data_IF_366955172143
#
_entry.id   IF_366955172143
#
_cell.length_a   1.000
_cell.length_b   1.000
_cell.length_c   1.000
_cell.angle_alpha   90.00
_cell.angle_beta   90.00
_cell.angle_gamma   90.00
#
_symmetry.space_group_name_H-M   'P 1'
#
loop_
_entity.id
_entity.type
_entity.pdbx_description
1 polymer ?
#
# COMPACT_ATOMS: atom_id res chain seq x y z
N UNK A 1 -5.21 -13.23 18.30
CA UNK A 1 -3.64 -12.53 18.39
C UNK A 1 -2.72 -13.07 16.87
N UNK A 2 -2.85 -11.97 16.30
CA UNK A 2 -2.02 -11.33 14.46
C UNK A 2 -0.54 -12.06 14.60
N UNK A 3 -0.08 -12.54 13.86
CA UNK A 3 1.36 -13.14 13.44
C UNK A 3 1.33 -12.80 12.19
N UNK A 4 2.72 -12.18 12.28
CA UNK A 4 3.95 -11.75 11.38
C UNK A 4 5.03 -12.98 10.77
N UNK A 5 5.31 -13.64 9.63
CA UNK A 5 5.97 -14.56 9.54
C UNK A 5 6.87 -14.25 8.13
N UNK A 6 7.75 -14.71 7.77
CA UNK A 6 8.32 -14.70 5.88
C UNK A 6 7.78 -15.62 5.06
N UNK A 7 8.58 -15.71 4.16
CA UNK A 7 8.44 -16.14 2.92
C UNK A 7 8.89 -17.76 3.82
N UNK A 8 8.96 -19.19 3.06
CA UNK A 8 9.44 -19.96 3.36
C UNK A 8 11.54 -20.26 3.22
N UNK A 9 11.75 -19.27 2.14
CA UNK A 9 13.39 -19.44 1.62
C UNK A 9 13.49 -18.16 1.94
N UNK A 10 12.98 -17.36 2.88
CA UNK A 10 13.67 -15.63 3.53
C UNK A 10 15.06 -15.88 3.80
N UNK A 11 15.79 -14.89 3.06
CA UNK A 11 17.30 -14.75 3.87
C UNK A 11 16.58 -13.78 5.51
N UNK A 12 18.40 -13.95 5.99
CA UNK A 12 17.81 -12.90 6.98
C UNK A 12 17.50 -11.91 7.43
N UNK A 13 17.99 -10.91 6.30
CA UNK A 13 17.54 -9.58 5.99
C UNK A 13 16.20 -9.30 6.05
N UNK A 14 15.51 -10.41 5.58
CA UNK A 14 14.11 -10.12 5.26
C UNK A 14 13.46 -10.59 6.38
N UNK A 15 14.15 -11.87 6.56
CA UNK A 15 13.61 -12.26 8.43
C UNK A 15 14.02 -11.07 9.88
N UNK A 16 14.55 -10.52 9.74
CA UNK A 16 15.00 -8.82 10.72
C UNK A 16 13.78 -7.86 10.52
N UNK A 17 14.03 -7.33 9.20
CA UNK A 17 12.54 -6.39 8.96
C UNK A 17 11.31 -7.28 9.55
N UNK A 18 11.23 -8.11 9.23
CA UNK A 18 9.68 -8.95 9.66
C UNK A 18 9.91 -8.78 11.07
N UNK A 19 11.03 -9.34 11.80
CA UNK A 19 10.87 -8.71 13.02
C UNK A 19 10.32 -7.40 13.47
N UNK A 20 11.29 -6.45 13.13
CA UNK A 20 11.36 -5.07 13.14
C UNK A 20 9.87 -4.45 12.97
N UNK A 21 8.94 -5.05 11.65
CA UNK A 21 7.69 -4.50 11.03
C UNK A 21 6.74 -5.34 12.44
N UNK A 22 7.08 -6.57 12.80
CA UNK A 22 5.53 -7.21 13.99
C UNK A 22 6.05 -6.73 15.29
N UNK A 23 7.25 -6.09 15.72
CA UNK A 23 7.12 -5.24 17.02
C UNK A 23 6.42 -4.30 16.70
N UNK A 24 6.86 -3.36 15.39
CA UNK A 24 6.01 -1.88 15.10
C UNK A 24 4.55 -1.98 15.10
N UNK A 25 3.66 -3.21 14.71
CA UNK A 25 2.53 -3.65 14.90
C UNK A 25 2.04 -4.45 15.58
N UNK A 26 2.95 -4.01 16.95
CA UNK A 26 2.66 -5.08 18.08
C UNK A 26 2.00 -6.77 17.56
N UNK A 27 2.45 -7.50 16.88
CA UNK A 27 2.26 -8.37 16.16
C UNK A 27 3.39 -9.70 16.50
N UNK A 28 2.90 -11.21 17.10
CA UNK A 28 4.16 -11.71 16.92
C UNK A 28 5.01 -12.16 15.79
N UNK A 29 6.05 -12.23 15.99
CA UNK A 29 6.65 -12.75 14.53
C UNK A 29 6.84 -14.49 15.08
N UNK A 30 6.77 -14.91 14.31
CA UNK A 30 6.85 -16.37 13.70
C UNK A 30 8.28 -16.69 13.18
N UNK A 31 9.11 -17.39 13.44
CA UNK A 31 10.02 -18.03 12.03
C UNK A 31 9.32 -19.11 11.61
N UNK A 32 8.93 -19.18 10.36
CA UNK A 32 8.10 -20.11 9.35
C UNK A 32 8.90 -21.54 8.95
N UNK A 33 10.05 -21.63 9.01
CA UNK A 33 10.36 -22.31 8.64
C UNK A 33 9.72 -23.19 7.29
N UNK A 34 9.11 -24.85 7.24
CA UNK A 34 8.57 -25.37 6.34
C UNK A 34 7.03 -25.35 6.70
N UNK A 35 6.56 -24.74 7.98
CA UNK A 35 5.29 -24.52 8.48
C UNK A 35 4.37 -24.28 6.65
N UNK A 36 3.12 -24.58 6.69
CA UNK A 36 2.29 -23.96 5.49
C UNK A 36 1.18 -22.87 6.64
N UNK A 37 1.13 -21.95 5.97
CA UNK A 37 -0.37 -20.88 5.91
C UNK A 37 -1.23 -21.87 7.04
N UNK A 38 -1.94 -22.68 5.97
CA UNK A 38 -3.39 -23.00 7.09
C UNK A 38 -2.81 -24.02 8.66
N UNK A 39 -1.53 -24.66 8.39
CA UNK A 39 -0.77 -24.70 9.68
C UNK A 39 -0.60 -24.07 10.77
N UNK A 40 0.08 -22.70 10.54
CA UNK A 40 -0.31 -21.85 11.56
C UNK A 40 -1.55 -21.07 11.60
N UNK A 41 -2.77 -21.25 10.61
CA UNK A 41 -3.88 -20.79 11.46
C UNK A 41 -4.31 -21.44 11.89
N UNK A 42 -4.19 -22.75 12.20
CA UNK A 42 -4.63 -24.08 12.96
C UNK A 42 -3.77 -24.07 14.31
N UNK A 43 -2.36 -23.57 14.45
CA UNK A 43 -1.56 -23.43 15.82
C UNK A 43 -2.03 -22.30 16.83
N UNK A 44 -2.27 -21.12 15.53
CA UNK A 44 -2.30 -19.76 16.40
C UNK A 44 -3.78 -19.10 16.56
N UNK A 45 -4.70 -19.87 15.84
CA UNK A 45 -6.09 -18.79 15.61
C UNK A 45 -6.24 -17.73 15.13
N UNK A 46 -5.35 -16.99 14.51
CA UNK A 46 -5.12 -15.90 14.43
C UNK A 46 -6.17 -15.55 13.00
N UNK A 47 -6.64 -14.05 13.39
CA UNK A 47 -7.64 -13.77 12.01
C UNK A 47 -7.07 -13.74 10.70
N UNK A 48 -5.57 -12.97 10.66
CA UNK A 48 -4.76 -13.15 9.66
C UNK A 48 -3.49 -13.47 9.56
N UNK A 49 -2.57 -13.58 9.03
CA UNK A 49 -1.02 -13.93 8.81
C UNK A 49 -0.50 -12.94 7.88
N UNK A 50 0.41 -11.59 7.99
CA UNK A 50 0.99 -11.08 7.55
C UNK A 50 2.20 -12.06 6.66
N UNK A 51 2.65 -11.99 5.85
CA UNK A 51 3.85 -12.64 4.83
C UNK A 51 4.76 -12.04 4.22
N UNK A 52 5.48 -11.38 5.25
CA UNK A 52 6.93 -10.56 4.24
C UNK A 52 7.67 -11.70 3.47
N UNK A 53 7.89 -10.97 2.17
CA UNK A 53 9.06 -11.55 1.09
C UNK A 53 9.62 -10.86 0.29
N UNK A 54 10.76 -11.24 -0.45
CA UNK A 54 11.31 -9.79 -0.76
C UNK A 54 10.36 -9.05 -2.25
N UNK A 55 9.31 -9.83 -2.49
CA UNK A 55 8.17 -9.35 -3.59
C UNK A 55 7.21 -8.48 -2.53
N UNK A 56 7.47 -8.06 -1.38
CA UNK A 56 6.41 -7.18 -0.72
C UNK A 56 5.71 -7.92 0.57
N UNK A 57 4.85 -7.52 1.26
CA UNK A 57 3.91 -8.14 2.17
C UNK A 57 2.91 -8.61 1.50
N UNK A 58 2.55 -9.20 2.43
CA UNK A 58 0.47 -10.47 1.65
C UNK A 58 0.15 -10.72 2.82
N UNK A 59 -1.64 -10.40 3.26
CA UNK A 59 -2.39 -10.42 4.23
C UNK A 59 -2.64 -12.20 3.97
N UNK A 60 -2.63 -12.98 5.07
CA UNK A 60 -3.49 -13.95 4.48
C UNK A 60 -4.81 -13.95 5.35
N UNK A 61 -6.00 -14.52 5.01
CA UNK A 61 -7.03 -14.78 5.94
C UNK A 61 -7.38 -16.06 5.71
N UNK A 62 -8.29 -16.95 6.70
CA UNK A 62 -8.85 -17.88 6.75
C UNK A 62 -9.63 -18.43 5.41
N UNK A 63 -9.49 -19.86 4.61
CA UNK A 63 -10.24 -20.02 3.39
C UNK A 63 -9.35 -19.53 2.04
N UNK A 64 -7.99 -19.24 2.10
CA UNK A 64 -7.33 -18.77 1.24
C UNK A 64 -7.04 -17.84 0.54
N UNK A 65 -7.87 -16.46 1.40
CA UNK A 65 -8.20 -15.77 1.02
C UNK A 65 -6.94 -14.81 1.07
N UNK A 66 -6.52 -13.90 0.51
CA UNK A 66 -5.37 -13.01 0.30
C UNK A 66 -5.56 -11.54 -0.38
N UNK A 67 -5.07 -10.66 0.38
CA UNK A 67 -5.04 -9.44 -0.11
C UNK A 67 -3.42 -8.78 0.28
N UNK A 68 -2.74 -8.57 -1.18
CA UNK A 68 -1.64 -7.65 -1.52
C UNK A 68 -1.28 -6.62 -2.34
N UNK A 69 -0.67 -5.17 -1.67
CA UNK A 69 -0.62 -4.21 -2.48
C UNK A 69 -0.25 -4.81 -3.80
N UNK A 70 -0.97 -3.55 -4.68
CA UNK A 70 -0.59 -3.66 -6.61
C UNK A 70 -1.00 -2.26 -7.12
N UNK A 71 -0.86 -1.57 -7.76
CA UNK A 71 -1.28 -0.18 -8.64
C UNK A 71 -2.23 -0.64 -9.84
N UNK A 72 -2.27 -1.99 -10.27
CA UNK A 72 -3.92 -2.15 -11.08
C UNK A 72 -4.41 -1.35 -11.51
N UNK A 73 -5.14 -0.52 -10.97
CA UNK A 73 -6.31 0.47 -11.30
C UNK A 73 -5.79 1.96 -10.96
N UNK A 74 -4.47 2.00 -10.38
CA UNK A 74 -3.88 3.60 -10.35
C UNK A 74 -3.35 3.56 -11.73
N UNK A 75 -2.45 2.18 -11.42
CA UNK A 75 -1.58 2.08 -12.99
C UNK A 75 -2.73 2.55 -14.52
N UNK A 76 -3.24 2.11 -15.09
CA UNK A 76 -4.09 2.31 -15.74
C UNK A 76 -4.65 3.54 -15.79
N UNK A 77 -5.14 3.87 -14.82
CA UNK A 77 -5.26 5.82 -15.10
C UNK A 77 -4.03 6.41 -15.31
N UNK A 78 -2.96 6.38 -14.65
CA UNK A 78 -1.89 6.85 -14.86
C UNK A 78 -1.32 6.90 -16.38
N UNK A 79 -1.54 5.69 -17.04
CA UNK A 79 -1.06 5.55 -18.28
C UNK A 79 -1.84 6.10 -18.95
N UNK A 80 -3.38 6.69 -18.90
CA UNK A 80 -4.25 7.63 -19.47
C UNK A 80 -4.11 8.87 -19.62
N UNK A 81 -3.52 9.34 -18.02
CA UNK A 81 -2.87 10.64 -17.89
C UNK A 81 -1.45 10.99 -18.62
N UNK A 82 -0.94 9.81 -19.13
CA UNK A 82 0.16 10.36 -19.60
C UNK A 82 -0.15 10.36 -21.29
N UNK A 83 -1.42 9.59 -21.48
CA UNK A 83 -1.83 9.67 -23.05
C UNK A 83 -2.71 11.15 -23.27
N UNK A 84 -2.69 12.11 -22.33
CA UNK A 84 -3.60 13.20 -22.46
C UNK A 84 -5.03 12.80 -22.34
N UNK A 85 -5.27 11.45 -21.97
CA UNK A 85 -7.32 11.26 -21.82
C UNK A 85 -7.45 11.79 -20.55
N UNK A 86 -6.78 12.04 -19.37
CA UNK A 86 -7.35 13.07 -18.14
C UNK A 86 -7.81 11.83 -17.59
N UNK A 87 -8.59 12.10 -16.55
CA UNK A 87 -8.98 11.23 -15.16
C UNK A 87 -10.04 12.02 -14.66
N UNK A 88 -11.44 11.14 -14.03
CA UNK A 88 -12.11 12.18 -13.72
C UNK A 88 -11.73 12.42 -11.91
N UNK A 89 -11.27 12.32 -11.62
CA UNK A 89 -10.53 12.68 -10.23
C UNK A 89 -9.64 13.94 -9.90
N UNK A 90 -8.87 13.41 -10.84
CA UNK A 90 -7.46 14.19 -11.31
C UNK A 90 -8.61 15.70 -11.50
N UNK A 91 -9.40 15.59 -12.77
CA UNK A 91 -10.41 16.75 -13.12
C UNK A 91 -10.83 17.55 -12.11
N UNK A 92 -12.06 16.48 -11.35
CA UNK A 92 -12.44 17.50 -10.67
C UNK A 92 -11.85 18.20 -9.11
N UNK A 93 -10.52 17.79 -9.03
CA UNK A 93 -9.34 17.88 -8.22
C UNK A 93 -8.74 19.44 -8.91
N UNK A 94 -8.90 19.64 -10.30
CA UNK A 94 -8.80 20.62 -11.10
C UNK A 94 -9.51 21.71 -10.99
N UNK A 95 -10.91 21.69 -11.19
CA UNK A 95 -12.01 22.48 -10.85
C UNK A 95 -11.99 23.24 -9.84
N UNK A 96 -11.89 22.30 -8.51
CA UNK A 96 -11.47 23.28 -7.37
C UNK A 96 -10.51 23.70 -7.34
N UNK A 97 -9.25 23.95 -7.84
CA UNK A 97 -8.58 24.82 -8.05
C UNK A 97 -8.58 25.72 -8.53
N UNK A 98 -9.54 25.54 -9.99
CA UNK A 98 -9.64 26.61 -10.71
C UNK A 98 -10.11 27.82 -10.16
N UNK A 99 -11.81 27.19 -9.52
CA UNK A 99 -12.54 27.97 -8.43
C UNK A 99 -12.13 28.82 -7.05
N UNK A 100 -10.67 28.15 -7.07
CA UNK A 100 -10.19 28.80 -5.77
C UNK A 100 -8.92 30.00 -6.35
N UNK A 101 -9.02 29.93 -7.63
CA UNK A 101 -7.65 31.01 -7.92
C UNK A 101 -6.22 30.10 -8.07
N UNK A 102 -6.19 29.01 -7.44
CA UNK A 102 -4.71 28.42 -7.44
C UNK A 102 -4.62 27.85 -8.86
N UNK A 103 -3.05 27.63 -9.00
CA UNK A 103 -2.96 26.77 -10.20
C UNK A 103 -2.27 25.51 -9.61
N UNK A 104 -2.39 24.68 -10.74
CA UNK A 104 -2.05 23.16 -11.02
C UNK A 104 -0.64 22.80 -10.13
N UNK A 105 0.36 23.67 -9.51
CA UNK A 105 1.53 23.82 -8.63
C UNK A 105 1.37 24.15 -7.39
N UNK A 106 0.21 24.70 -7.03
CA UNK A 106 -0.31 25.16 -5.74
C UNK A 106 -0.34 23.73 -4.66
N UNK A 107 0.36 24.33 -3.25
CA UNK A 107 0.61 23.28 -2.58
C UNK A 107 -1.27 23.09 -2.18
N UNK A 108 -1.80 22.14 -1.54
CA UNK A 108 -2.70 21.94 -0.92
C UNK A 108 -3.05 20.30 -0.21
N UNK A 109 -3.67 19.80 0.20
CA UNK A 109 -4.08 19.09 0.91
C UNK A 109 -4.95 18.44 0.12
N UNK A 110 -4.98 17.05 0.52
CA UNK A 110 -5.95 15.70 -0.13
C UNK A 110 -6.15 14.65 1.04
N UNK A 111 -6.92 14.35 1.12
CA UNK A 111 -7.29 13.30 2.33
C UNK A 111 -8.55 12.19 2.02
N UNK A 112 -7.96 11.21 1.85
CA UNK A 112 -8.36 10.10 1.31
C UNK A 112 -9.37 9.42 2.54
N UNK A 113 -10.51 9.27 2.99
CA UNK A 113 -10.92 8.33 3.98
C UNK A 113 -10.98 7.46 3.97
N UNK A 114 -11.08 6.52 2.97
CA UNK A 114 -10.96 4.96 2.64
C UNK A 114 -10.03 4.57 1.79
N UNK A 115 -8.56 4.74 1.95
CA UNK A 115 -7.20 4.56 0.99
C UNK A 115 -7.51 3.19 0.20
N UNK A 116 -8.14 1.91 1.26
CA UNK A 116 -7.66 0.45 0.48
C UNK A 116 -6.37 0.42 -0.07
N UNK A 117 -6.70 0.53 -1.07
CA UNK A 117 -5.10 0.21 -1.85
C UNK A 117 -4.57 1.19 -2.31
N UNK A 118 -4.90 2.72 -2.44
CA UNK A 118 -4.89 4.25 -2.44
C UNK A 118 -4.75 4.37 -3.79
N UNK A 119 -5.32 3.75 -4.87
CA UNK A 119 -5.67 4.12 -6.29
C UNK A 119 -5.94 5.81 -6.40
N UNK A 120 -6.74 6.23 -5.59
CA UNK A 120 -7.06 7.21 -6.18
C UNK A 120 -5.86 8.44 -5.23
N UNK A 121 -5.49 8.25 -4.04
CA UNK A 121 -4.07 8.98 -3.50
C UNK A 121 -3.55 8.92 -4.46
N UNK A 122 -3.05 7.65 -5.21
CA UNK A 122 -2.08 7.97 -5.94
C UNK A 122 -1.99 7.84 -7.24
N UNK A 123 -3.16 8.10 -7.90
CA UNK A 123 -3.60 9.35 -9.06
C UNK A 123 -3.48 10.32 -8.73
N UNK A 124 -3.67 11.11 -7.55
CA UNK A 124 -4.04 12.10 -7.41
C UNK A 124 -2.48 12.78 -6.71
N UNK A 125 -1.70 11.89 -6.71
CA UNK A 125 0.27 12.01 -5.79
C UNK A 125 0.69 12.09 -7.41
N UNK A 126 -0.07 11.28 -8.52
CA UNK A 126 0.71 11.73 -9.77
C UNK A 126 0.92 12.49 -10.66
N UNK A 127 -0.27 12.77 -10.17
CA UNK A 127 -0.97 14.59 -10.88
C UNK A 127 -0.73 15.84 -10.75
N UNK A 128 -0.48 15.74 -8.92
CA UNK A 128 -0.17 16.61 -8.77
C UNK A 128 1.19 16.83 -7.67
N UNK A 129 2.25 16.37 -8.14
CA UNK A 129 3.12 16.11 -7.14
C UNK A 129 3.63 17.38 -6.19
N UNK A 130 2.60 18.46 -5.75
CA UNK A 130 2.78 19.25 -4.45
C UNK A 130 2.22 18.93 -3.61
N UNK A 131 0.69 18.59 -4.16
CA UNK A 131 -0.19 17.47 -2.77
C UNK A 131 0.54 17.01 -1.63
N UNK A 132 -0.25 17.06 -0.62
CA UNK A 132 0.43 16.55 0.69
C UNK A 132 -1.22 15.24 0.95
N UNK A 133 -0.94 13.93 0.71
CA UNK A 133 -1.56 13.17 0.59
C UNK A 133 -1.91 12.67 1.67
N UNK A 134 -2.71 12.37 2.25
CA UNK A 134 -2.85 11.73 4.09
C UNK A 134 -4.16 10.50 3.79
N UNK A 135 -4.01 8.96 3.94
CA UNK A 135 -4.91 7.93 3.76
C UNK A 135 -5.00 7.66 4.72
N UNK A 136 -6.51 7.62 4.99
CA UNK A 136 -7.48 6.37 5.93
C UNK A 136 -7.72 4.85 5.97
N UNK A 137 -7.40 4.39 6.41
CA UNK A 137 -7.69 2.95 6.81
C UNK A 137 -8.41 2.20 7.91
N UNK A 138 -9.55 1.97 7.91
CA UNK A 138 -10.04 1.61 9.25
C UNK A 138 -9.81 0.24 9.81
N UNK A 139 -8.99 -1.12 8.30
CA UNK A 139 -8.95 -2.02 8.16
C UNK A 139 -7.48 -2.74 8.90
N UNK A 140 -6.80 -2.31 9.94
CA UNK A 140 -5.18 -3.07 10.33
C UNK A 140 -4.73 -3.81 9.11
N UNK A 141 -5.17 -4.88 8.64
CA UNK A 141 -4.73 -5.69 7.57
C UNK A 141 -4.15 -4.91 6.17
N UNK A 142 -5.58 -4.21 5.83
CA UNK A 142 -5.38 -3.72 4.65
C UNK A 142 -4.53 -2.36 4.75
N UNK A 143 -4.33 -1.62 5.89
CA UNK A 143 -3.85 -0.72 6.06
C UNK A 143 -2.13 -1.28 6.00
N UNK A 144 -2.08 -2.52 6.42
CA UNK A 144 -0.59 -2.91 6.79
C UNK A 144 -0.07 -3.14 5.62
N UNK A 145 -0.94 -4.05 4.66
CA UNK A 145 -0.67 -3.89 3.26
C UNK A 145 -0.35 -2.94 2.21
N UNK A 146 -1.03 -2.31 2.34
CA UNK A 146 -0.88 -1.07 1.58
C UNK A 146 0.17 -0.09 2.08
N UNK A 147 0.72 0.17 3.00
CA UNK A 147 1.27 1.05 3.76
C UNK A 147 3.09 0.53 3.60
N UNK A 148 3.02 -0.81 3.51
CA UNK A 148 4.12 -1.35 3.50
C UNK A 148 4.56 -1.36 1.91
N UNK A 149 3.09 -1.38 0.94
CA UNK A 149 3.10 -1.32 -0.71
C UNK A 149 4.10 0.12 -1.20
N UNK A 150 3.29 1.15 -0.43
CA UNK A 150 3.41 2.80 -0.78
C UNK A 150 4.62 2.84 -0.31
N UNK A 151 5.53 2.39 1.02
CA UNK A 151 6.75 2.62 1.25
C UNK A 151 7.86 1.76 0.39
N UNK A 152 7.88 0.50 -0.12
CA UNK A 152 8.79 -0.30 -0.92
C UNK A 152 8.43 -0.73 -2.26
N UNK A 153 7.27 -0.63 -2.99
CA UNK A 153 6.82 -0.57 -3.89
C UNK A 153 7.99 -0.11 -4.95
N UNK A 154 8.52 -0.40 -5.89
CA UNK A 154 9.10 -0.02 -7.38
C UNK A 154 8.87 -0.11 -8.36
N UNK A 155 8.22 0.93 -9.26
CA UNK A 155 8.28 1.25 -10.27
C UNK A 155 9.36 1.10 -11.11
N UNK A 156 8.68 0.69 -12.56
CA UNK A 156 10.02 1.53 -13.65
C UNK A 156 9.98 2.53 -13.87
N UNK A 157 9.06 3.05 -13.75
CA UNK A 157 9.32 5.01 -13.78
C UNK A 157 9.06 5.44 -12.58
N UNK A 158 10.18 5.97 -12.29
CA UNK A 158 10.79 6.97 -11.25
C UNK A 158 9.19 7.85 -10.65
N UNK A 159 8.77 8.51 -11.67
CA UNK A 159 7.72 9.56 -11.35
C UNK A 159 6.13 8.60 -10.69
N UNK A 160 6.16 7.28 -10.79
CA UNK A 160 5.41 6.65 -10.20
C UNK A 160 5.33 6.63 -8.88
N UNK A 161 6.78 5.66 -8.70
CA UNK A 161 7.69 5.26 -7.27
C UNK A 161 7.66 6.41 -7.01
N UNK A 162 7.84 7.68 -7.12
CA UNK A 162 8.05 9.17 -6.32
C UNK A 162 6.46 9.54 -5.77
N UNK A 163 5.56 9.28 -6.79
CA UNK A 163 3.75 9.12 -6.17
C UNK A 163 3.86 8.63 -5.38
N UNK A 164 3.86 7.22 -4.77
CA UNK A 164 3.51 5.96 -4.15
C UNK A 164 4.26 6.85 -2.56
N UNK A 165 5.56 7.89 -2.53
CA UNK A 165 6.38 7.93 -1.78
C UNK A 165 5.75 9.31 -0.39
N UNK A 166 4.88 9.84 -1.43
CA UNK A 166 4.41 11.14 -1.37
C UNK A 166 3.27 10.89 -0.43
N UNK A 167 2.84 9.35 -0.58
CA UNK A 167 1.48 9.32 0.14
C UNK A 167 2.09 8.70 1.50
N UNK A 168 0.71 9.83 2.99
CA UNK A 168 1.23 9.10 3.93
C UNK A 168 0.10 8.59 4.99
#
# INVERSE_FOLDING_TARGET
MNILTTAQKSNEAIQEEAKVLASSMHMTYIKRGKTSIPALFGKYQCEYIAVLAGSGLTIHFPENQQHTFHLSMAQLRILRLQRGEGDHLVNAVQVILDKKGLSNRARFTFLDCTIGLGSDSIVVSYGYPQAQITGLEGSLPIWLATSHGLAHYIHSEDSVTNALRRIQ
#
